data_IF_473784162754
#
_entry.id   IF_473784162754
#
_cell.length_a   1.000
_cell.length_b   1.000
_cell.length_c   1.000
_cell.angle_alpha   90.00
_cell.angle_beta   90.00
_cell.angle_gamma   90.00
#
_symmetry.space_group_name_H-M   'P 1'
#
loop_
_entity.id
_entity.type
_entity.pdbx_description
1 polymer ?
#
# COMPACT_ATOMS: atom_id res chain seq x y z
N UNK A 1 -2.80 13.06 -20.55
CA UNK A 1 -2.76 14.32 -19.58
C UNK A 1 -4.68 15.12 -20.02
N UNK A 2 -4.99 14.90 -21.23
CA UNK A 2 -6.06 15.31 -21.83
C UNK A 2 -7.29 15.50 -21.05
N UNK A 3 -7.25 13.95 -20.28
CA UNK A 3 -8.94 13.78 -19.70
C UNK A 3 -9.08 14.44 -18.23
N UNK A 4 -8.12 14.40 -17.33
CA UNK A 4 -8.30 15.04 -16.00
C UNK A 4 -8.65 16.60 -16.27
N UNK A 5 -7.32 17.55 -17.12
CA UNK A 5 -7.72 18.88 -17.61
C UNK A 5 -9.34 19.26 -17.88
N UNK A 6 -9.38 18.30 -18.83
CA UNK A 6 -11.05 18.54 -19.38
C UNK A 6 -11.97 18.86 -17.83
N UNK A 7 -12.15 17.56 -17.43
CA UNK A 7 -12.61 17.46 -16.43
C UNK A 7 -12.37 18.80 -15.45
N UNK A 8 -11.38 19.31 -15.06
CA UNK A 8 -10.94 20.61 -14.16
C UNK A 8 -11.62 21.68 -14.69
N UNK A 9 -11.66 21.78 -15.96
CA UNK A 9 -12.14 22.84 -16.71
C UNK A 9 -13.60 22.94 -16.75
N UNK A 10 -14.43 21.92 -16.94
CA UNK A 10 -15.54 21.76 -16.64
C UNK A 10 -16.11 21.92 -15.02
N UNK A 11 -15.90 21.58 -13.80
CA UNK A 11 -15.70 21.59 -12.75
C UNK A 11 -15.34 23.43 -12.80
N UNK A 12 -14.41 24.28 -13.04
CA UNK A 12 -14.66 25.47 -12.94
C UNK A 12 -15.66 26.19 -13.77
N UNK A 13 -16.07 25.83 -14.77
CA UNK A 13 -17.19 26.33 -15.69
C UNK A 13 -18.71 26.09 -14.70
N UNK A 14 -18.62 25.12 -13.80
CA UNK A 14 -19.39 24.62 -13.28
C UNK A 14 -19.65 25.37 -11.90
N UNK A 15 -18.89 25.98 -11.47
CA UNK A 15 -18.44 26.85 -10.07
C UNK A 15 -19.06 28.09 -10.18
N UNK A 16 -18.73 29.01 -11.85
CA UNK A 16 -19.33 29.78 -11.78
C UNK A 16 -20.72 29.88 -11.80
N UNK A 17 -21.17 28.88 -13.01
CA UNK A 17 -22.62 28.70 -12.56
C UNK A 17 -23.23 28.45 -10.79
N UNK A 18 -22.52 27.99 -9.94
CA UNK A 18 -23.09 27.94 -8.74
C UNK A 18 -23.36 29.06 -8.46
N UNK A 19 -21.87 29.90 -8.76
CA UNK A 19 -22.35 31.17 -8.41
C UNK A 19 -23.92 32.71 -8.82
N UNK A 20 -23.79 32.37 -10.03
CA UNK A 20 -25.14 33.00 -11.21
C UNK A 20 -26.04 32.69 -10.78
N UNK A 21 -26.66 31.49 -9.98
CA UNK A 21 -27.54 31.15 -9.89
C UNK A 21 -28.26 30.35 -11.11
N UNK A 22 -27.17 29.53 -11.44
CA UNK A 22 -27.55 28.29 -12.73
C UNK A 22 -28.44 27.54 -12.53
N UNK A 23 -29.09 26.26 -13.19
CA UNK A 23 -30.25 26.12 -13.23
C UNK A 23 -29.68 24.18 -12.55
N UNK A 24 -30.61 24.26 -11.71
CA UNK A 24 -30.18 22.61 -10.44
C UNK A 24 -29.98 21.56 -11.18
N UNK A 25 -30.32 21.20 -12.40
CA UNK A 25 -29.87 20.04 -13.35
C UNK A 25 -27.67 20.21 -13.88
N UNK A 26 -27.56 21.41 -14.16
CA UNK A 26 -26.33 21.85 -14.25
C UNK A 26 -25.64 21.55 -12.90
N UNK A 27 -25.79 21.90 -11.93
CA UNK A 27 -25.57 22.05 -10.40
C UNK A 27 -25.20 20.41 -9.72
N UNK A 28 -26.13 19.71 -10.15
CA UNK A 28 -26.09 18.13 -10.15
C UNK A 28 -24.63 17.90 -10.33
N UNK A 29 -24.28 17.99 -11.55
CA UNK A 29 -23.50 17.57 -12.12
C UNK A 29 -21.97 17.56 -10.74
N UNK A 30 -21.96 18.76 -10.28
CA UNK A 30 -20.38 19.30 -9.83
C UNK A 30 -19.93 18.24 -8.99
N UNK A 31 -21.01 17.18 -8.39
CA UNK A 31 -21.05 16.27 -7.34
C UNK A 31 -20.26 14.93 -8.31
N UNK A 32 -20.69 14.72 -9.63
CA UNK A 32 -20.43 13.52 -10.73
C UNK A 32 -18.73 13.93 -11.19
N UNK A 33 -18.93 15.29 -11.52
CA UNK A 33 -17.27 15.92 -12.01
C UNK A 33 -16.36 15.83 -10.92
N UNK A 34 -16.49 16.06 -9.76
CA UNK A 34 -15.56 15.75 -8.60
C UNK A 34 -15.35 14.44 -8.26
N UNK A 35 -16.48 13.70 -8.49
CA UNK A 35 -15.82 11.93 -8.42
C UNK A 35 -14.84 11.52 -9.75
N UNK A 36 -15.44 12.12 -10.79
CA UNK A 36 -14.65 12.10 -11.46
C UNK A 36 -13.14 12.05 -11.91
N UNK A 37 -12.79 13.37 -11.26
CA UNK A 37 -11.34 13.67 -11.14
C UNK A 37 -10.50 13.15 -10.14
N UNK A 38 -11.14 12.72 -8.54
CA UNK A 38 -10.56 11.87 -7.69
C UNK A 38 -10.77 10.17 -8.45
N UNK A 39 -11.04 9.42 -8.91
CA UNK A 39 -11.23 8.48 -9.96
C UNK A 39 -9.77 8.46 -11.09
N UNK A 40 -9.70 9.36 -11.53
CA UNK A 40 -8.60 10.01 -12.46
C UNK A 40 -7.61 9.99 -11.32
N UNK A 41 -7.48 10.51 -10.87
CA UNK A 41 -6.29 10.89 -10.12
C UNK A 41 -5.49 9.39 -9.18
N UNK A 42 -6.78 8.65 -8.95
CA UNK A 42 -6.41 7.38 -8.19
C UNK A 42 -5.88 6.04 -9.63
N UNK A 43 -6.25 6.25 -10.18
CA UNK A 43 -6.01 5.26 -11.51
C UNK A 43 -4.68 5.55 -11.83
N UNK A 44 -4.24 7.21 -11.54
CA UNK A 44 -3.09 7.78 -12.28
C UNK A 44 -1.94 7.41 -11.25
N UNK A 45 -1.80 7.76 -9.94
CA UNK A 45 -1.77 7.17 -9.09
C UNK A 45 -1.18 5.93 -8.40
N UNK A 46 -1.94 5.34 -8.89
CA UNK A 46 -1.99 3.52 -8.93
C UNK A 46 -0.39 3.04 -9.62
N UNK A 47 -0.96 3.78 -11.19
CA UNK A 47 -0.15 3.09 -12.15
C UNK A 47 1.25 3.64 -11.80
N UNK A 48 1.61 4.88 -11.20
CA UNK A 48 3.06 5.82 -11.18
C UNK A 48 3.42 4.94 -10.07
N UNK A 49 2.50 4.17 -8.94
CA UNK A 49 3.22 3.58 -7.69
C UNK A 49 3.54 2.05 -8.55
N UNK A 50 2.64 1.48 -9.17
CA UNK A 50 3.19 0.29 -9.83
C UNK A 50 4.18 0.39 -10.63
N UNK A 51 4.57 1.23 -11.43
CA UNK A 51 5.36 1.36 -12.04
C UNK A 51 6.95 1.55 -11.37
N UNK A 52 6.95 2.41 -10.17
CA UNK A 52 8.41 2.83 -9.15
C UNK A 52 7.74 1.37 -8.24
N UNK A 53 7.44 0.71 -7.78
CA UNK A 53 7.41 -0.67 -7.44
C UNK A 53 8.21 -1.86 -7.92
N UNK A 54 8.15 -2.00 -10.05
CA UNK A 54 8.60 -2.94 -10.44
C UNK A 54 10.44 -2.21 -10.81
N UNK A 55 10.59 -1.13 -10.60
CA UNK A 55 11.79 -0.13 -10.57
C UNK A 55 12.43 -1.01 -9.22
N UNK A 56 12.20 -1.01 -8.25
CA UNK A 56 12.58 -1.05 -6.44
C UNK A 56 12.55 -2.55 -6.46
N UNK A 57 11.80 -3.59 -7.34
CA UNK A 57 11.15 -4.84 -6.78
C UNK A 57 12.87 -5.40 -6.14
N UNK A 58 13.75 -5.75 -6.73
CA UNK A 58 14.98 -5.86 -6.30
C UNK A 58 15.78 -5.06 -5.74
N UNK A 59 15.43 -4.09 -5.44
CA UNK A 59 16.67 -2.84 -4.66
C UNK A 59 16.89 -2.98 -2.83
N UNK A 60 18.18 -3.12 -3.18
CA UNK A 60 18.31 -3.25 -1.22
C UNK A 60 17.57 -2.07 -0.55
N UNK A 61 17.58 -1.04 -1.02
CA UNK A 61 17.03 0.14 -0.27
C UNK A 61 15.66 0.73 -1.38
N UNK A 62 14.53 0.51 -0.91
CA UNK A 62 13.44 1.19 -1.21
C UNK A 62 12.87 1.66 -0.75
N UNK A 63 12.39 3.43 -1.35
CA UNK A 63 11.93 4.61 -0.73
C UNK A 63 10.70 4.34 0.50
N UNK A 64 10.44 5.35 1.37
CA UNK A 64 9.76 5.06 2.46
C UNK A 64 8.14 4.63 2.43
N UNK A 65 7.94 5.09 0.66
CA UNK A 65 6.48 5.15 0.65
C UNK A 65 6.17 3.66 0.65
N UNK A 66 7.08 3.13 -0.33
CA UNK A 66 6.93 1.88 -0.98
C UNK A 66 7.24 0.40 0.38
N UNK A 67 7.88 1.08 1.36
CA UNK A 67 7.86 -0.25 2.91
C UNK A 67 6.73 -0.31 2.72
N UNK A 68 6.49 -1.78 3.54
CA UNK A 68 5.43 -2.27 4.06
C UNK A 68 5.12 -1.67 5.17
N UNK A 69 3.59 -1.40 5.37
CA UNK A 69 3.80 -0.92 6.34
C UNK A 69 3.00 -1.72 7.50
N UNK A 70 4.22 -1.63 8.44
CA UNK A 70 4.07 -2.72 10.00
C UNK A 70 4.32 -1.73 10.39
N UNK A 71 3.98 -1.98 11.95
CA UNK A 71 4.48 -1.33 13.46
C UNK A 71 5.93 -1.20 13.47
N UNK A 72 6.18 -0.10 14.26
CA UNK A 72 7.65 0.07 14.22
C UNK A 72 8.85 -0.67 14.84
N UNK A 73 7.97 -1.34 16.02
CA UNK A 73 8.43 -2.78 16.81
C UNK A 73 8.32 -3.86 15.47
N UNK A 74 7.80 -4.09 14.83
CA UNK A 74 7.81 -5.09 14.14
C UNK A 74 9.03 -4.68 13.23
N UNK A 75 9.24 -3.47 12.45
CA UNK A 75 10.65 -3.20 11.63
C UNK A 75 11.72 -3.43 12.29
N UNK A 76 11.68 -3.24 13.57
CA UNK A 76 13.10 -3.36 14.39
C UNK A 76 13.39 -4.62 14.64
N UNK A 77 12.84 -5.91 14.63
CA UNK A 77 12.66 -7.12 14.94
C UNK A 77 13.36 -7.74 14.23
N UNK A 78 14.08 -9.00 14.81
CA UNK A 78 14.72 -10.03 13.91
C UNK A 78 14.45 -10.73 13.10
N UNK A 79 14.80 -11.13 11.80
CA UNK A 79 14.25 -11.76 10.93
C UNK A 79 14.09 -12.96 11.54
N UNK A 80 13.43 -13.94 10.82
CA UNK A 80 12.93 -15.25 11.50
C UNK A 80 14.41 -16.02 11.39
N UNK A 81 15.41 -16.23 10.54
CA UNK A 81 16.59 -16.72 10.65
C UNK A 81 17.21 -16.28 11.57
N UNK A 82 17.60 -14.85 11.58
CA UNK A 82 18.10 -14.54 12.77
C UNK A 82 17.95 -14.68 14.46
N UNK A 83 16.56 -15.25 14.90
CA UNK A 83 15.61 -15.37 15.59
C UNK A 83 15.78 -16.84 15.91
N UNK A 84 16.06 -17.72 14.81
CA UNK A 84 16.18 -19.05 14.73
C UNK A 84 17.47 -19.68 14.92
N UNK A 85 18.62 -18.45 14.75
CA UNK A 85 20.55 -19.00 14.43
C UNK A 85 20.23 -19.80 15.95
N UNK A 86 20.90 -21.09 15.73
CA UNK A 86 21.59 -21.59 16.83
C UNK A 86 22.69 -22.16 17.03
N UNK A 87 23.69 -22.14 17.90
CA UNK A 87 25.27 -22.11 18.13
C UNK A 87 25.56 -23.88 17.38
N UNK A 88 26.47 -23.99 16.91
CA UNK A 88 26.99 -25.46 16.59
C UNK A 88 26.67 -26.71 17.52
N UNK A 89 27.01 -26.20 18.60
CA UNK A 89 27.11 -26.74 20.24
C UNK A 89 25.39 -26.85 20.12
N UNK A 90 24.74 -26.59 20.22
CA UNK A 90 22.87 -26.56 20.49
C UNK A 90 22.66 -27.30 19.09
N UNK A 91 23.01 -27.07 17.99
CA UNK A 91 22.64 -27.71 16.78
C UNK A 91 22.85 -29.50 17.13
N UNK A 92 23.73 -29.66 17.43
CA UNK A 92 24.93 -31.10 17.85
C UNK A 92 23.82 -31.56 18.36
N UNK A 93 23.41 -30.77 19.95
CA UNK A 93 22.53 -31.35 21.12
C UNK A 93 21.36 -31.64 20.99
N UNK A 94 20.66 -30.93 19.94
CA UNK A 94 19.33 -31.26 19.88
C UNK A 94 19.06 -32.36 18.60
N UNK A 95 19.84 -32.06 17.74
CA UNK A 95 20.04 -33.65 16.88
C UNK A 95 20.15 -34.82 17.64
N UNK A 96 21.06 -34.66 18.93
CA UNK A 96 21.22 -36.07 19.39
C UNK A 96 20.56 -36.81 20.32
N UNK A 97 19.56 -35.51 20.91
CA UNK A 97 18.04 -36.10 21.62
C UNK A 97 17.55 -35.05 21.49
N UNK A 98 16.33 -35.49 20.30
CA UNK A 98 15.02 -35.03 20.30
C UNK A 98 14.07 -35.12 21.10
N UNK A 99 13.06 -34.06 21.47
CA UNK A 99 11.97 -34.46 22.26
C UNK A 99 11.27 -35.43 21.79
N UNK A 100 10.80 -36.49 22.61
CA UNK A 100 10.46 -37.74 22.53
C UNK A 100 9.03 -37.85 23.03
N UNK A 101 7.50 -37.91 22.05
CA UNK A 101 6.54 -38.32 22.95
C UNK A 101 6.50 -39.61 23.37
N UNK A 102 6.18 -39.75 24.72
CA UNK A 102 5.91 -40.85 25.11
C UNK A 102 4.65 -40.58 26.15
N UNK A 103 3.76 -41.77 26.37
CA UNK A 103 3.68 -42.23 27.60
C UNK A 103 3.46 -42.82 28.41
N UNK A 104 3.15 -43.00 29.94
CA UNK A 104 3.15 -44.13 30.98
C UNK A 104 2.06 -45.25 30.86
N UNK A 105 1.65 -46.37 31.11
CA UNK A 105 0.50 -47.20 31.44
C UNK A 105 0.45 -46.71 32.47
N UNK A 106 -1.48 -46.87 32.62
CA UNK A 106 -2.12 -46.69 34.00
C UNK A 106 -1.31 -48.26 34.51
#
# INVERSE_FOLDING_TARGET
MSEIEKYKRDLATLRVAQVTGGAPAKLAQIKTVRKNIARALTVMNMKKRAALKEKYAHAKYVPTDLRMKKTRAMRRALTKAQAAKKSLRQQKREAAFPMRKYALKA
#
